data_IF_531850670595
#
_entry.id   IF_531850670595
#
_cell.length_a   1.000
_cell.length_b   1.000
_cell.length_c   1.000
_cell.angle_alpha   90.00
_cell.angle_beta   90.00
_cell.angle_gamma   90.00
#
_symmetry.space_group_name_H-M   'P 1'
#
loop_
_entity.id
_entity.type
_entity.pdbx_description
1 polymer ?
#
# COMPACT_ATOMS: atom_id res chain seq x y z
N UNK A 1 33.88 69.69 -63.96
CA UNK A 1 33.13 68.79 -64.53
C UNK A 1 34.07 67.43 -64.78
N UNK A 2 33.89 66.73 -63.85
CA UNK A 2 34.88 65.93 -63.38
C UNK A 2 33.52 64.59 -63.29
N UNK A 3 33.71 63.35 -63.61
CA UNK A 3 32.75 61.98 -64.25
C UNK A 3 33.56 61.09 -63.27
N UNK A 4 32.87 60.86 -61.81
CA UNK A 4 33.18 59.38 -61.18
C UNK A 4 32.32 58.25 -62.13
N UNK A 5 33.08 57.04 -62.19
CA UNK A 5 32.22 55.64 -62.81
C UNK A 5 32.63 54.96 -61.70
N UNK A 6 31.77 55.00 -60.80
CA UNK A 6 31.96 53.66 -59.86
C UNK A 6 32.08 52.39 -60.08
N UNK A 7 32.74 51.36 -60.35
CA UNK A 7 32.23 50.54 -60.69
C UNK A 7 31.75 48.58 -59.62
N UNK A 8 30.46 48.63 -60.74
CA UNK A 8 29.68 47.55 -59.90
C UNK A 8 30.23 46.11 -59.67
N UNK A 9 31.61 46.22 -59.75
CA UNK A 9 31.94 45.11 -59.60
C UNK A 9 32.57 44.13 -58.48
N UNK A 10 32.48 45.47 -57.25
CA UNK A 10 32.88 44.91 -55.88
C UNK A 10 31.73 44.08 -54.78
N UNK A 11 30.32 44.31 -55.36
CA UNK A 11 29.37 43.51 -54.22
C UNK A 11 29.13 42.23 -54.71
N UNK A 12 29.43 41.52 -55.52
CA UNK A 12 28.91 40.21 -55.57
C UNK A 12 29.24 38.77 -54.75
N UNK A 13 30.85 39.29 -54.15
CA UNK A 13 31.76 38.21 -53.49
C UNK A 13 31.53 38.33 -52.37
N UNK A 14 30.68 39.11 -51.50
CA UNK A 14 30.59 39.14 -50.07
C UNK A 14 28.78 38.04 -49.72
N UNK A 15 28.15 37.70 -50.71
CA UNK A 15 26.80 37.16 -50.26
C UNK A 15 27.16 35.33 -50.38
N UNK A 16 28.44 34.95 -50.78
CA UNK A 16 28.38 33.63 -50.86
C UNK A 16 29.25 32.76 -49.88
N UNK A 17 29.45 33.58 -48.39
CA UNK A 17 30.05 32.73 -47.33
C UNK A 17 28.93 32.78 -46.11
N UNK A 18 27.70 32.61 -46.07
CA UNK A 18 26.60 32.50 -45.09
C UNK A 18 25.93 30.93 -45.13
N UNK A 19 26.50 30.28 -45.66
CA UNK A 19 25.34 28.92 -45.60
C UNK A 19 26.75 28.02 -44.92
N UNK A 20 26.82 28.44 -43.56
CA UNK A 20 27.10 27.63 -42.07
C UNK A 20 26.20 26.98 -42.08
N UNK A 21 26.38 25.63 -42.77
CA UNK A 21 25.31 24.23 -42.80
C UNK A 21 25.26 24.07 -40.91
N UNK A 22 23.98 24.32 -40.50
CA UNK A 22 23.54 23.58 -38.89
C UNK A 22 23.69 22.16 -39.97
N UNK A 23 24.21 21.26 -39.79
CA UNK A 23 24.50 19.81 -39.36
C UNK A 23 23.27 19.53 -38.09
N UNK A 24 22.34 19.61 -38.03
CA UNK A 24 21.93 18.78 -37.51
C UNK A 24 22.36 17.48 -36.77
N UNK A 25 23.32 17.93 -35.68
CA UNK A 25 23.77 16.17 -34.92
C UNK A 25 22.29 15.85 -34.76
N UNK A 26 22.03 14.43 -35.90
CA UNK A 26 21.60 13.58 -35.85
C UNK A 26 22.16 12.75 -34.61
N UNK A 27 21.35 13.24 -33.29
CA UNK A 27 21.57 12.23 -31.77
C UNK A 27 21.45 10.91 -32.30
N UNK A 28 22.61 10.64 -31.75
CA UNK A 28 22.68 9.44 -32.05
C UNK A 28 21.38 8.52 -31.28
N UNK A 29 20.13 7.46 -31.74
CA UNK A 29 19.74 7.19 -31.29
C UNK A 29 20.10 6.11 -30.00
N UNK A 30 19.26 6.68 -28.47
CA UNK A 30 19.82 6.64 -27.25
C UNK A 30 19.00 4.48 -27.74
N UNK A 31 20.65 3.96 -27.57
CA UNK A 31 20.41 2.83 -27.26
C UNK A 31 19.37 2.21 -26.18
N UNK A 32 18.34 2.01 -26.03
CA UNK A 32 17.44 2.12 -24.83
C UNK A 32 18.49 0.30 -24.57
N UNK A 33 19.40 0.47 -23.22
CA UNK A 33 19.86 -0.83 -22.48
C UNK A 33 19.19 -1.15 -21.76
N UNK A 34 18.32 -2.76 -21.72
CA UNK A 34 18.03 -3.25 -20.70
C UNK A 34 19.61 -3.70 -19.54
N UNK A 35 19.01 -3.02 -18.27
CA UNK A 35 20.38 -3.47 -17.11
C UNK A 35 19.16 -3.21 -15.60
N UNK A 36 18.84 -3.98 -15.39
CA UNK A 36 17.91 -4.03 -14.61
C UNK A 36 19.21 -4.21 -13.02
N UNK A 37 18.97 -2.90 -12.29
CA UNK A 37 19.50 -2.53 -10.90
C UNK A 37 19.04 -3.08 -9.73
N UNK A 38 19.56 -3.89 -9.12
CA UNK A 38 18.46 -4.24 -7.41
C UNK A 38 18.45 -3.10 -7.17
N UNK A 39 17.23 -3.21 -6.34
CA UNK A 39 16.48 -2.44 -5.76
C UNK A 39 16.98 -2.40 -4.11
N UNK A 40 17.21 -1.70 -3.60
CA UNK A 40 18.31 -1.33 -2.12
C UNK A 40 17.20 -1.10 -1.13
N UNK A 41 16.40 -2.22 -0.79
CA UNK A 41 15.28 -2.47 0.02
C UNK A 41 15.75 -1.99 1.65
N UNK A 42 15.33 -1.45 1.99
CA UNK A 42 15.86 -0.92 3.75
C UNK A 42 14.53 -1.38 4.83
N UNK A 43 14.90 -2.53 5.24
CA UNK A 43 13.82 -3.24 5.79
C UNK A 43 14.98 -3.58 7.39
N UNK A 44 15.85 -2.80 8.11
CA UNK A 44 16.48 -2.61 9.66
C UNK A 44 15.26 -3.14 10.51
N UNK A 45 15.47 -3.99 11.01
CA UNK A 45 14.48 -4.21 12.49
C UNK A 45 12.94 -4.96 11.97
N UNK A 46 13.34 -5.14 10.61
CA UNK A 46 12.21 -6.13 10.28
C UNK A 46 12.86 -7.36 10.29
N UNK A 47 12.17 -8.53 10.00
CA UNK A 47 13.19 -9.74 9.56
C UNK A 47 13.58 -9.85 7.58
N UNK A 48 14.24 -10.35 7.25
CA UNK A 48 14.54 -10.80 6.04
C UNK A 48 13.39 -10.94 5.07
N UNK A 49 12.63 -10.35 4.28
CA UNK A 49 11.77 -10.30 3.79
C UNK A 49 11.93 -11.89 2.67
N UNK A 50 11.05 -12.78 1.57
CA UNK A 50 10.90 -13.64 0.65
C UNK A 50 10.73 -12.55 -0.34
N UNK A 51 11.71 -12.45 -1.16
CA UNK A 51 11.46 -11.65 -2.58
C UNK A 51 11.05 -12.74 -3.61
N UNK A 52 9.72 -12.37 -4.22
CA UNK A 52 9.06 -13.27 -5.05
C UNK A 52 10.51 -13.79 -6.46
N UNK A 53 10.93 -14.99 -6.66
CA UNK A 53 12.15 -15.46 -7.05
C UNK A 53 11.77 -15.07 -8.36
N UNK A 54 10.53 -15.03 -9.22
CA UNK A 54 10.01 -14.67 -10.41
C UNK A 54 9.85 -13.15 -11.14
N UNK A 55 10.06 -12.47 -9.98
CA UNK A 55 9.37 -10.51 -9.83
C UNK A 55 10.40 -10.29 -8.77
N UNK A 56 11.95 -10.33 -8.64
CA UNK A 56 13.01 -9.77 -7.99
C UNK A 56 12.36 -8.13 -7.89
N UNK A 57 13.02 -7.25 -6.80
CA UNK A 57 12.80 -6.11 -6.96
C UNK A 57 13.97 -5.62 -7.96
N UNK A 58 13.91 -4.66 -8.55
CA UNK A 58 14.55 -3.56 -9.66
C UNK A 58 14.02 -2.36 -9.20
N UNK A 59 15.07 -1.38 -9.35
CA UNK A 59 14.68 0.39 -9.50
C UNK A 59 14.06 0.68 -10.70
N UNK A 60 14.34 0.00 -11.72
CA UNK A 60 13.15 0.25 -12.44
C UNK A 60 11.71 -0.66 -12.59
N UNK A 61 11.20 -1.51 -11.88
CA UNK A 61 10.38 -2.12 -11.73
C UNK A 61 9.93 -1.11 -10.77
N UNK A 62 10.45 -1.19 -9.50
CA UNK A 62 9.74 -0.27 -8.43
C UNK A 62 9.01 0.92 -9.43
N UNK A 63 10.12 1.96 -10.14
CA UNK A 63 10.13 3.45 -10.48
C UNK A 63 8.64 3.26 -11.69
N UNK A 64 8.38 1.96 -12.42
CA UNK A 64 7.43 2.00 -13.31
C UNK A 64 6.45 1.86 -12.49
N UNK A 65 6.47 0.61 -11.67
CA UNK A 65 5.27 0.51 -10.48
C UNK A 65 4.61 1.58 -9.72
N UNK A 66 5.85 2.25 -9.72
CA UNK A 66 4.97 3.89 -8.52
C UNK A 66 4.32 4.74 -9.98
N UNK A 67 4.84 4.50 -10.96
CA UNK A 67 3.95 5.32 -12.58
C UNK A 67 2.60 4.82 -12.11
N UNK A 68 2.72 3.71 -12.55
CA UNK A 68 1.70 3.10 -12.53
C UNK A 68 0.67 3.37 -11.41
N UNK A 69 0.64 3.05 -10.32
CA UNK A 69 -0.15 3.27 -9.13
C UNK A 69 -0.76 4.89 -8.64
N UNK A 70 0.14 6.11 -9.44
CA UNK A 70 -0.60 7.13 -9.61
C UNK A 70 -1.28 7.22 -11.09
N UNK A 71 -0.97 6.63 -11.70
CA UNK A 71 -1.75 6.64 -12.88
C UNK A 71 -3.12 6.66 -13.12
N UNK A 72 -3.97 7.71 -13.32
CA UNK A 72 -5.24 7.63 -13.83
C UNK A 72 -5.61 7.14 -15.09
N UNK A 73 -4.70 6.36 -16.46
CA UNK A 73 -5.63 5.98 -17.19
C UNK A 73 -5.54 4.42 -16.73
N UNK A 74 -5.65 4.46 -15.78
CA UNK A 74 -5.69 2.52 -15.27
C UNK A 74 -7.27 2.41 -15.22
N UNK A 75 -7.92 3.53 -15.47
CA UNK A 75 -9.50 3.47 -14.73
C UNK A 75 -10.18 4.04 -16.39
N UNK A 76 -11.43 3.36 -15.93
CA UNK A 76 -12.20 3.66 -17.37
C UNK A 76 -12.57 4.74 -17.68
N UNK A 77 -13.09 5.92 -17.03
CA UNK A 77 -13.06 7.36 -17.44
C UNK A 77 -11.70 8.46 -16.86
N UNK A 78 -10.53 8.21 -16.52
CA UNK A 78 -9.28 8.41 -16.20
C UNK A 78 -9.66 9.40 -15.17
N UNK A 79 -10.35 9.54 -14.16
CA UNK A 79 -10.36 10.29 -12.71
C UNK A 79 -9.58 9.77 -12.14
N UNK A 80 -9.44 8.06 -11.42
CA UNK A 80 -9.06 7.37 -10.35
C UNK A 80 -7.71 6.70 -11.15
N UNK A 81 -7.17 6.59 -9.71
CA UNK A 81 -6.20 5.45 -10.08
C UNK A 81 -6.02 4.73 -8.27
N UNK A 82 -4.65 4.08 -7.92
CA UNK A 82 -4.44 2.90 -6.71
C UNK A 82 -4.51 4.33 -5.95
N UNK A 83 -3.55 5.27 -6.33
CA UNK A 83 -3.26 6.04 -5.06
C UNK A 83 -4.91 7.05 -4.99
N UNK A 84 -5.65 7.27 -5.50
CA UNK A 84 -6.66 7.65 -5.24
C UNK A 84 -7.89 6.87 -3.73
N UNK A 85 -7.48 5.76 -3.21
CA UNK A 85 -8.00 5.10 -2.27
C UNK A 85 -6.89 4.61 -1.38
N UNK A 86 -5.64 4.53 -1.57
CA UNK A 86 -4.18 4.31 -1.14
C UNK A 86 -3.37 5.41 -0.88
N UNK A 87 -3.64 6.44 -0.40
CA UNK A 87 -2.97 7.91 0.22
C UNK A 87 -1.56 7.83 0.87
N UNK A 88 -0.36 8.31 0.39
CA UNK A 88 0.59 8.12 1.17
C UNK A 88 0.12 8.79 2.65
N UNK A 89 -0.23 9.94 2.52
CA UNK A 89 -0.76 10.59 3.66
C UNK A 89 -1.73 9.87 4.67
N UNK A 90 -2.30 8.86 4.17
CA UNK A 90 -2.92 8.23 5.09
C UNK A 90 -2.50 6.88 5.29
N UNK A 91 -1.21 6.80 5.37
CA UNK A 91 -0.77 5.08 5.26
C UNK A 91 -0.79 4.16 4.25
N UNK A 92 -0.63 4.96 3.24
CA UNK A 92 -1.52 3.80 2.09
C UNK A 92 -3.07 3.24 2.23
N UNK A 93 -3.74 3.92 3.04
CA UNK A 93 -5.29 3.64 2.30
C UNK A 93 -6.28 4.35 2.52
N UNK A 94 -7.65 4.58 3.15
CA UNK A 94 -8.37 5.48 2.56
C UNK A 94 -9.34 6.18 3.93
N UNK A 95 -9.21 7.57 3.89
CA UNK A 95 -9.54 7.72 4.95
C UNK A 95 -11.47 7.72 4.90
N UNK A 96 -12.02 7.00 3.58
CA UNK A 96 -13.01 7.43 3.71
C UNK A 96 -13.62 5.67 4.38
N UNK A 97 -14.91 5.53 5.05
CA UNK A 97 -15.59 3.90 5.44
C UNK A 97 -15.62 3.34 4.17
N UNK A 98 -16.03 4.01 3.14
CA UNK A 98 -15.82 3.09 1.87
C UNK A 98 -15.55 3.55 0.91
N UNK A 99 -14.57 3.45 -0.05
CA UNK A 99 -13.87 3.98 -1.39
C UNK A 99 -14.87 4.39 -2.20
N UNK A 100 -15.22 5.62 -2.53
CA UNK A 100 -16.10 5.34 -4.02
C UNK A 100 -15.19 5.45 -5.80
N UNK A 101 -16.01 4.34 -6.06
CA UNK A 101 -15.46 4.00 -7.34
C UNK A 101 -16.00 5.15 -8.04
N UNK A 102 -15.58 5.20 -9.91
CA UNK A 102 -15.44 5.58 -10.63
C UNK A 102 -16.94 6.13 -11.45
N UNK A 103 -17.99 5.12 -10.72
CA UNK A 103 -19.36 5.16 -10.70
C UNK A 103 -20.42 5.88 -9.82
N UNK A 104 -19.42 6.42 -8.97
CA UNK A 104 -20.02 7.25 -7.67
C UNK A 104 -20.85 6.14 -6.79
N UNK A 105 -20.30 4.94 -6.74
CA UNK A 105 -20.44 3.79 -5.82
C UNK A 105 -19.74 4.07 -4.77
N UNK A 106 -20.22 3.26 -3.75
CA UNK A 106 -19.19 2.69 -2.94
C UNK A 106 -19.17 1.55 -2.58
N UNK A 107 -17.28 1.38 -2.16
CA UNK A 107 -17.29 -0.32 -2.06
C UNK A 107 -17.84 -0.82 -1.00
N UNK A 108 -17.83 -2.28 -1.06
CA UNK A 108 -18.27 -2.95 0.30
C UNK A 108 -17.35 -3.08 1.68
N UNK A 109 -16.34 -2.74 1.24
CA UNK A 109 -14.95 -2.87 2.42
C UNK A 109 -14.14 -1.57 2.45
N UNK A 110 -13.41 -1.32 4.07
CA UNK A 110 -12.57 -0.21 3.64
C UNK A 110 -11.45 -0.88 3.13
N UNK A 111 -10.65 0.09 2.77
CA UNK A 111 -9.36 0.01 1.99
C UNK A 111 -8.39 -0.35 3.17
N UNK A 112 -7.22 -1.74 2.94
CA UNK A 112 -6.38 -1.68 3.70
C UNK A 112 -5.36 -1.13 2.98
N UNK A 113 -4.30 -0.58 4.44
CA UNK A 113 -2.88 -0.32 3.71
C UNK A 113 -2.23 -1.39 3.18
N UNK A 114 -1.79 -0.61 2.33
CA UNK A 114 -0.78 -0.99 1.10
C UNK A 114 0.99 -0.83 1.80
N UNK A 115 1.11 -1.10 3.20
CA UNK A 115 2.16 -1.37 3.81
C UNK A 115 3.00 -2.36 3.76
N UNK A 116 4.12 -2.79 3.81
CA UNK A 116 5.06 -4.17 4.26
C UNK A 116 4.22 -5.45 3.67
N UNK A 117 4.15 -5.46 2.21
CA UNK A 117 3.33 -6.23 2.03
C UNK A 117 4.42 -7.59 1.17
N UNK A 118 5.68 -7.66 1.41
CA UNK A 118 6.41 -8.57 1.62
C UNK A 118 6.52 -9.60 2.80
N UNK A 119 5.90 -9.05 3.59
CA UNK A 119 6.21 -9.59 5.04
C UNK A 119 4.27 -10.54 4.87
N UNK A 120 3.43 -10.27 4.02
CA UNK A 120 2.20 -10.96 3.90
C UNK A 120 2.41 -12.40 4.00
N UNK A 121 2.24 -13.02 4.24
CA UNK A 121 2.28 -15.17 4.06
C UNK A 121 1.26 -15.42 3.84
N UNK A 122 -0.08 -15.01 3.15
CA UNK A 122 -1.19 -15.40 3.61
C UNK A 122 -2.21 -14.72 2.75
N UNK A 123 -2.19 -14.88 1.26
CA UNK A 123 -3.19 -13.95 0.61
C UNK A 123 -3.30 -12.48 0.62
N UNK A 124 -4.29 -12.33 -0.20
CA UNK A 124 -4.81 -10.82 0.09
C UNK A 124 -6.30 -10.70 -0.28
N UNK A 125 -6.06 -8.97 0.05
CA UNK A 125 -7.58 -8.63 0.83
C UNK A 125 -8.03 -8.68 2.01
N UNK A 126 -9.35 -8.45 2.57
CA UNK A 126 -9.19 -8.62 3.91
C UNK A 126 -9.76 -10.57 4.52
N UNK A 127 -10.47 -11.04 3.21
CA UNK A 127 -10.87 -12.16 2.93
C UNK A 127 -9.76 -13.58 2.27
N UNK A 128 -9.34 -12.78 1.91
CA UNK A 128 -7.64 -13.55 1.40
C UNK A 128 -8.35 -14.29 -0.15
N UNK A 129 -9.03 -13.16 -0.85
CA UNK A 129 -9.31 -14.50 -2.24
C UNK A 129 -8.55 -13.72 -3.29
N UNK A 130 -7.35 -13.14 -3.27
CA UNK A 130 -6.29 -13.16 -4.33
C UNK A 130 -5.52 -14.07 -3.22
N UNK A 131 -4.45 -14.53 -3.87
CA UNK A 131 -3.36 -15.86 -4.24
C UNK A 131 -2.04 -14.71 -3.71
N UNK A 132 -1.67 -13.97 -4.93
CA UNK A 132 -0.63 -13.19 -4.98
C UNK A 132 -0.75 -11.76 -4.79
N UNK A 133 0.21 -10.98 -4.44
CA UNK A 133 -0.19 -9.41 -4.56
C UNK A 133 0.06 -9.13 -6.23
N UNK A 134 0.47 -9.97 -7.12
CA UNK A 134 0.19 -9.22 -8.91
C UNK A 134 -1.19 -9.72 -8.68
N UNK A 135 -1.71 -10.39 -8.34
CA UNK A 135 -3.20 -10.63 -8.62
C UNK A 135 -4.20 -10.03 -8.52
N UNK A 136 -3.91 -9.50 -7.23
CA UNK A 136 -4.85 -8.15 -5.66
C UNK A 136 -4.54 -7.38 -6.87
N UNK A 137 -3.62 -6.63 -7.49
CA UNK A 137 -3.74 -5.45 -8.16
C UNK A 137 -4.00 -4.92 -9.36
N UNK A 138 -4.56 -6.08 -10.30
CA UNK A 138 -5.23 -6.23 -11.28
C UNK A 138 -6.65 -5.99 -10.66
N UNK A 139 -7.31 -6.48 -9.89
CA UNK A 139 -8.87 -6.80 -9.34
C UNK A 139 -9.50 -5.70 -9.31
N UNK A 140 -8.84 -4.70 -8.48
CA UNK A 140 -9.72 -3.46 -8.54
C UNK A 140 -9.60 -2.49 -9.78
N UNK A 141 -8.83 -2.90 -10.65
CA UNK A 141 -8.76 -2.46 -12.29
C UNK A 141 -10.26 -2.53 -12.94
N UNK A 142 -10.34 -3.86 -12.75
CA UNK A 142 -11.77 -4.63 -13.39
C UNK A 142 -13.12 -4.14 -12.69
N UNK A 143 -12.72 -3.93 -11.36
CA UNK A 143 -14.00 -3.94 -10.29
C UNK A 143 -15.23 -2.92 -10.29
N UNK A 144 -16.20 -2.90 -11.01
CA UNK A 144 -16.97 -1.81 -11.22
C UNK A 144 -17.58 -1.04 -10.11
N UNK A 145 -17.20 -1.72 -8.86
CA UNK A 145 -17.79 -0.39 -8.07
C UNK A 145 -16.15 0.19 -7.51
N UNK A 146 -15.12 -0.12 -8.48
CA UNK A 146 -13.64 1.00 -8.27
C UNK A 146 -13.17 1.40 -9.46
N UNK A 147 -11.95 0.72 -10.37
CA UNK A 147 -11.98 1.42 -11.64
C UNK A 147 -12.39 1.61 -12.32
N UNK A 148 -13.32 0.40 -12.61
CA UNK A 148 -14.28 -0.44 -13.90
C UNK A 148 -13.97 0.22 -15.20
N UNK A 149 -12.68 -0.68 -15.54
CA UNK A 149 -11.60 -0.59 -16.66
C UNK A 149 -11.60 -2.12 -17.32
N UNK A 150 -11.25 -2.55 -18.35
CA UNK A 150 -10.46 -3.60 -18.70
C UNK A 150 -9.37 -3.90 -19.21
N UNK A 151 -8.64 -4.61 -18.39
CA UNK A 151 -6.67 -5.24 -18.59
C UNK A 151 -6.91 -4.92 -20.22
N UNK A 152 -7.20 -5.36 -21.10
CA UNK A 152 -7.24 -5.12 -22.42
C UNK A 152 -6.96 -3.80 -22.75
N UNK A 153 -8.12 -3.00 -22.21
CA UNK A 153 -7.73 -1.28 -22.44
C UNK A 153 -7.05 -1.20 -21.88
N UNK A 154 -6.68 -1.52 -20.50
CA UNK A 154 -5.06 -0.79 -19.86
C UNK A 154 -4.23 -0.75 -20.91
N UNK A 155 -4.12 -2.26 -21.24
CA UNK A 155 -2.73 -2.21 -22.49
C UNK A 155 -2.67 -1.27 -23.48
N UNK A 156 -4.08 -1.68 -24.21
CA UNK A 156 -3.97 -0.46 -25.35
C UNK A 156 -3.54 1.12 -24.63
N UNK A 157 -4.04 1.28 -24.00
CA UNK A 157 -4.01 3.01 -23.62
C UNK A 157 -2.33 3.01 -22.85
N UNK A 158 -1.74 2.12 -22.23
CA UNK A 158 -0.65 1.86 -21.72
C UNK A 158 0.81 2.29 -23.28
N UNK A 159 0.25 1.01 -24.25
CA UNK A 159 0.99 0.71 -25.37
C UNK A 159 1.27 2.13 -26.72
N UNK A 160 0.00 2.66 -26.64
CA UNK A 160 0.10 3.84 -26.85
C UNK A 160 0.58 5.30 -26.82
N UNK A 161 1.18 5.19 -25.43
CA UNK A 161 1.62 5.99 -24.59
C UNK A 161 3.24 5.94 -24.81
N UNK A 162 4.16 7.40 -25.64
CA UNK A 162 5.22 7.72 -25.99
C UNK A 162 6.18 7.07 -25.00
N UNK A 163 5.93 7.17 -23.72
CA UNK A 163 6.73 6.65 -22.46
C UNK A 163 6.57 5.49 -21.62
N UNK A 164 5.50 4.79 -22.01
CA UNK A 164 5.21 3.61 -21.10
C UNK A 164 5.96 1.86 -22.32
N UNK A 165 5.87 2.05 -23.07
CA UNK A 165 7.10 1.38 -24.15
C UNK A 165 8.53 1.33 -23.56
N UNK A 166 8.79 2.40 -23.46
CA UNK A 166 10.57 2.50 -22.73
C UNK A 166 10.87 2.28 -21.62
N UNK A 167 9.35 2.40 -20.32
CA UNK A 167 9.47 1.93 -18.86
C UNK A 167 9.55 0.90 -19.00
N UNK A 168 8.62 0.43 -19.86
CA UNK A 168 8.50 -1.24 -20.17
C UNK A 168 9.83 -1.97 -20.26
N UNK A 169 10.57 -1.94 -21.32
CA UNK A 169 11.26 -2.59 -21.86
C UNK A 169 12.51 -2.40 -20.91
N UNK A 170 12.87 -0.99 -19.93
CA UNK A 170 13.53 -0.73 -18.99
C UNK A 170 13.90 -1.42 -17.81
N UNK A 171 12.12 -1.66 -17.10
CA UNK A 171 11.92 -3.19 -16.01
C UNK A 171 12.04 -4.07 -17.16
N UNK A 172 11.36 -4.72 -17.66
CA UNK A 172 11.51 -5.93 -18.44
C UNK A 172 12.29 -6.25 -19.58
N UNK A 173 12.94 -5.49 -20.36
CA UNK A 173 13.51 -5.77 -21.61
C UNK A 173 12.59 -6.22 -22.95
N UNK A 174 10.97 -5.40 -22.20
CA UNK A 174 10.63 -6.10 -23.82
C UNK A 174 9.45 -4.43 -23.47
N UNK A 175 9.59 -3.81 -24.98
CA UNK A 175 8.21 -2.81 -24.68
C UNK A 175 6.85 -3.04 -25.43
N UNK A 176 7.06 -4.17 -25.83
CA UNK A 176 5.17 -4.84 -24.96
C UNK A 176 4.75 -4.80 -24.04
N UNK A 177 3.79 -4.50 -23.50
CA UNK A 177 3.30 -4.15 -22.52
C UNK A 177 2.28 -5.57 -22.34
N UNK A 178 2.45 -5.85 -21.51
CA UNK A 178 1.70 -6.78 -21.01
C UNK A 178 0.78 -6.82 -19.53
N UNK A 179 -0.37 -7.91 -19.55
CA UNK A 179 -1.32 -7.60 -18.25
C UNK A 179 -0.42 -7.86 -17.22
N UNK A 180 0.16 -9.11 -17.07
CA UNK A 180 1.67 -9.84 -16.52
C UNK A 180 2.72 -8.54 -15.97
N UNK A 181 3.28 -8.09 -16.98
CA UNK A 181 4.23 -7.02 -16.65
C UNK A 181 3.45 -6.10 -15.66
N UNK A 182 2.34 -5.26 -16.29
CA UNK A 182 1.78 -4.21 -15.33
C UNK A 182 1.41 -4.52 -13.65
N UNK A 183 1.21 -6.17 -13.85
CA UNK A 183 0.64 -6.37 -12.21
C UNK A 183 2.22 -6.58 -11.38
N UNK A 184 3.03 -7.81 -12.36
CA UNK A 184 4.49 -7.39 -11.49
C UNK A 184 5.08 -5.94 -11.33
N UNK A 185 5.00 -4.90 -12.04
CA UNK A 185 5.70 -3.51 -11.48
C UNK A 185 4.77 -2.91 -10.85
N UNK A 186 3.61 -2.97 -10.69
CA UNK A 186 2.61 -2.86 -9.25
C UNK A 186 3.11 -3.44 -8.24
N UNK A 187 3.47 -4.97 -8.03
CA UNK A 187 3.46 -6.01 -7.33
C UNK A 187 5.25 -5.12 -6.88
N UNK A 188 6.25 -5.45 -7.39
CA UNK A 188 7.72 -4.51 -6.96
C UNK A 188 7.05 -3.05 -6.17
N UNK A 189 6.34 -2.12 -6.88
CA UNK A 189 6.34 -0.85 -6.24
C UNK A 189 5.64 -1.14 -4.59
N UNK A 190 4.52 -1.70 -4.46
CA UNK A 190 3.80 -2.20 -3.05
C UNK A 190 4.73 -2.79 -2.34
N UNK A 191 5.66 -3.52 -2.73
CA UNK A 191 6.24 -4.35 -2.25
C UNK A 191 7.91 -3.31 -1.30
N UNK A 192 7.92 -2.37 -2.24
CA UNK A 192 9.06 -1.36 -1.95
C UNK A 192 8.53 -0.66 -0.80
N UNK A 193 7.02 -0.36 -0.28
CA UNK A 193 6.62 0.28 0.21
C UNK A 193 6.82 -0.10 2.17
N UNK A 194 7.53 -0.05 2.43
CA UNK A 194 7.95 -0.12 3.68
C UNK A 194 8.32 0.45 5.17
N UNK A 195 7.51 0.26 6.19
CA UNK A 195 7.69 1.14 7.49
C UNK A 195 8.52 0.77 8.46
N UNK A 196 9.79 0.88 9.00
CA UNK A 196 10.34 0.59 9.80
C UNK A 196 11.40 1.19 10.32
N UNK A 197 10.76 2.59 10.87
CA UNK A 197 11.24 4.09 11.16
C UNK A 197 10.19 4.62 11.97
N UNK A 198 9.19 3.83 12.99
CA UNK A 198 8.73 4.65 14.13
C UNK A 198 9.02 4.99 15.37
N UNK A 199 8.32 5.46 16.45
CA UNK A 199 9.31 5.66 17.25
C UNK A 199 9.30 4.35 17.95
N UNK A 200 8.63 3.50 18.24
CA UNK A 200 8.71 1.84 18.41
C UNK A 200 9.89 1.37 17.92
N UNK A 201 9.95 1.35 16.44
CA UNK A 201 11.21 0.84 15.62
C UNK A 201 12.96 1.70 16.55
N UNK A 202 12.53 2.81 16.61
CA UNK A 202 13.50 3.63 17.48
C UNK A 202 13.55 3.35 18.67
N UNK A 203 12.58 2.91 19.63
CA UNK A 203 12.85 2.37 20.69
C UNK A 203 13.59 0.69 20.92
N UNK A 204 13.20 0.36 20.11
CA UNK A 204 14.16 -1.23 19.72
C UNK A 204 15.32 -1.20 19.74
N UNK A 205 15.66 -0.34 18.65
CA UNK A 205 16.95 -0.04 18.25
C UNK A 205 18.09 0.70 19.64
N UNK A 206 17.01 1.16 20.55
CA UNK A 206 17.56 1.91 21.87
C UNK A 206 18.38 3.70 21.16
N UNK A 207 17.25 4.40 20.24
CA UNK A 207 17.79 5.32 19.72
C UNK A 207 16.77 6.60 20.51
N UNK A 208 15.58 6.15 21.27
CA UNK A 208 14.72 6.91 21.92
C UNK A 208 14.14 5.71 22.75
N UNK A 209 13.65 6.41 24.00
CA UNK A 209 13.10 6.26 25.35
C UNK A 209 11.28 5.91 25.49
N UNK A 210 10.69 5.10 25.90
CA UNK A 210 9.63 5.39 25.72
C UNK A 210 9.12 5.95 27.18
N UNK A 211 7.74 7.20 27.42
CA UNK A 211 7.58 7.75 28.21
C UNK A 211 7.26 6.35 28.86
N UNK A 212 6.73 6.86 30.09
CA UNK A 212 6.04 5.80 31.18
C UNK A 212 4.32 5.01 30.74
N UNK A 213 4.05 6.40 29.88
CA UNK A 213 2.42 5.81 29.51
C UNK A 213 2.78 5.16 28.29
N UNK A 214 3.63 5.30 27.61
CA UNK A 214 3.86 4.15 26.40
C UNK A 214 4.21 2.93 26.81
N UNK A 215 5.28 2.96 27.47
CA UNK A 215 6.02 1.70 28.56
C UNK A 215 4.64 0.89 29.12
N UNK A 216 3.86 1.48 29.77
CA UNK A 216 2.58 0.84 30.38
C UNK A 216 1.74 0.14 29.26
N UNK A 217 1.55 0.86 28.11
CA UNK A 217 0.70 0.91 26.91
C UNK A 217 1.58 -0.62 26.24
N UNK A 218 2.61 -0.89 26.17
CA UNK A 218 3.72 -1.90 25.57
C UNK A 218 3.39 -3.16 26.52
N UNK A 219 3.13 -2.95 27.62
CA UNK A 219 3.18 -3.73 28.76
C UNK A 219 1.86 -4.77 28.74
N UNK A 220 0.88 -3.61 28.19
CA UNK A 220 -0.40 -4.38 28.41
C UNK A 220 -0.76 -5.00 26.60
N UNK A 221 -0.03 -4.46 25.78
CA UNK A 221 -0.20 -5.06 24.42
C UNK A 221 0.24 -6.65 24.42
N UNK A 222 1.64 -6.68 24.99
CA UNK A 222 2.37 -8.03 25.17
C UNK A 222 2.16 -8.74 26.24
N UNK A 223 1.66 -8.36 27.18
CA UNK A 223 0.98 -9.16 28.71
C UNK A 223 -0.16 -10.07 28.21
N UNK A 224 -0.35 -11.42 28.34
CA UNK A 224 -1.51 -11.98 28.28
C UNK A 224 -2.90 -11.48 29.37
N UNK A 225 -3.82 -12.26 28.52
CA UNK A 225 -4.91 -11.79 29.89
C UNK A 225 -4.85 -13.04 30.98
N UNK A 226 -5.62 -12.49 32.01
CA UNK A 226 -5.26 -13.26 33.48
C UNK A 226 -6.89 -13.07 34.38
N UNK A 227 -7.86 -13.77 34.39
CA UNK A 227 -9.15 -13.32 35.04
C UNK A 227 -8.73 -13.68 36.01
N UNK A 228 -7.42 -14.55 36.76
CA UNK A 228 -7.31 -14.65 38.08
C UNK A 228 -6.25 -13.94 39.14
N UNK A 229 -5.59 -13.01 37.83
CA UNK A 229 -4.24 -12.52 38.40
C UNK A 229 -4.91 -11.25 37.67
N UNK A 230 -5.63 -10.33 37.87
CA UNK A 230 -6.33 -8.72 37.14
C UNK A 230 -5.06 -7.94 37.33
N UNK A 231 -4.49 -7.75 38.26
CA UNK A 231 -3.44 -6.46 38.86
C UNK A 231 -1.95 -7.31 37.61
N UNK A 232 -1.74 -8.16 37.23
CA UNK A 232 -0.72 -8.50 36.11
C UNK A 232 -1.81 -9.08 34.73
N UNK A 233 -2.68 -8.66 34.99
CA UNK A 233 -3.78 -8.99 33.70
C UNK A 233 -3.21 -8.09 32.51
N UNK A 234 -2.79 -8.33 30.97
CA UNK A 234 -2.89 -7.53 30.33
C UNK A 234 -3.83 -7.63 28.97
N UNK A 235 -3.76 -7.06 27.91
CA UNK A 235 -5.06 -6.40 27.11
C UNK A 235 -5.03 -7.71 25.70
N UNK A 236 -3.43 -8.57 25.57
CA UNK A 236 -3.33 -10.09 25.19
C UNK A 236 -3.13 -9.35 23.32
N UNK A 237 -3.06 -8.58 22.92
CA UNK A 237 -3.31 -7.72 21.61
C UNK A 237 -2.39 -8.74 20.74
N UNK A 238 -1.06 -9.25 21.36
CA UNK A 238 0.13 -10.07 20.64
C UNK A 238 0.08 -11.11 20.07
N UNK A 239 -1.47 -11.99 20.95
CA UNK A 239 -1.48 -13.28 20.08
C UNK A 239 -2.24 -13.22 19.17
N UNK A 240 -2.55 -12.08 18.27
CA UNK A 240 -3.29 -11.52 17.05
C UNK A 240 -2.03 -10.42 16.15
N UNK A 241 -1.51 -9.84 17.19
CA UNK A 241 -0.53 -9.11 16.21
C UNK A 241 0.33 -9.02 16.40
N UNK A 242 1.34 -10.28 16.31
CA UNK A 242 2.69 -10.96 16.27
C UNK A 242 4.02 -10.37 15.85
N UNK A 243 4.86 -10.50 16.10
CA UNK A 243 6.44 -9.99 15.04
C UNK A 243 6.62 -8.75 15.46
N UNK A 244 7.73 -8.68 14.10
CA UNK A 244 7.92 -7.30 13.97
C UNK A 244 6.58 -6.44 12.82
N UNK A 245 6.03 -7.10 11.99
CA UNK A 245 5.22 -6.30 11.52
C UNK A 245 3.22 -6.47 12.12
N UNK A 246 3.77 -6.75 13.29
CA UNK A 246 2.46 -7.19 13.96
C UNK A 246 0.85 -7.40 13.47
N UNK A 247 1.33 -8.38 13.06
CA UNK A 247 0.36 -9.20 12.39
C UNK A 247 0.59 -10.60 12.49
N UNK A 248 -0.39 -11.92 12.54
CA UNK A 248 -0.17 -13.39 12.24
C UNK A 248 -0.54 -14.03 11.00
N UNK A 249 -1.32 -12.94 10.01
CA UNK A 249 -1.98 -13.55 8.99
C UNK A 249 -2.57 -14.49 8.66
N UNK A 250 -3.50 -14.64 10.24
CA UNK A 250 -4.53 -15.59 10.24
C UNK A 250 -6.34 -15.13 9.74
N UNK A 251 -7.02 -15.49 9.70
CA UNK A 251 -8.48 -14.94 9.36
C UNK A 251 -8.81 -15.32 10.89
N UNK A 252 -9.63 -14.32 11.53
CA UNK A 252 -10.21 -14.35 13.09
C UNK A 252 -11.77 -13.82 13.17
N UNK A 253 -12.90 -14.35 13.72
CA UNK A 253 -13.54 -13.23 13.97
C UNK A 253 -13.26 -12.38 15.47
N UNK A 254 -13.44 -11.28 15.35
CA UNK A 254 -13.21 -10.68 16.67
C UNK A 254 -14.30 -10.32 17.16
N UNK A 255 -15.53 -10.27 16.53
CA UNK A 255 -16.85 -10.31 17.34
C UNK A 255 -17.62 -8.78 16.99
N UNK A 256 -17.11 -7.95 15.65
CA UNK A 256 -17.50 -6.73 15.37
C UNK A 256 -18.83 -6.96 14.71
N UNK A 257 -19.37 -7.94 14.23
CA UNK A 257 -21.03 -8.37 14.31
C UNK A 257 -21.39 -9.35 15.01
N UNK A 258 -22.80 -9.51 15.73
CA UNK A 258 -23.39 -11.12 16.02
C UNK A 258 -23.72 -12.05 14.95
N UNK A 259 -24.05 -13.11 15.20
CA UNK A 259 -24.73 -13.73 14.02
C UNK A 259 -25.95 -13.52 13.64
N UNK A 260 -26.62 -12.53 14.20
CA UNK A 260 -28.03 -12.27 13.50
C UNK A 260 -27.45 -10.57 12.40
N UNK A 261 -27.03 -10.08 12.91
CA UNK A 261 -25.99 -8.84 12.22
C UNK A 261 -25.11 -9.13 11.23
N UNK A 262 -24.76 -10.22 11.03
CA UNK A 262 -23.37 -10.36 10.09
C UNK A 262 -24.08 -10.26 8.52
N UNK A 263 -23.81 -9.17 7.40
CA UNK A 263 -24.14 -9.56 6.16
C UNK A 263 -22.97 -9.33 5.63
N UNK A 264 -21.91 -9.36 6.20
CA UNK A 264 -20.24 -9.83 5.06
C UNK A 264 -19.91 -10.97 5.78
N UNK A 265 -19.43 -11.94 4.56
CA UNK A 265 -19.27 -13.41 5.31
C UNK A 265 -17.97 -13.70 5.24
N UNK A 266 -17.65 -12.71 5.23
CA UNK A 266 -16.01 -13.35 4.99
C UNK A 266 -14.90 -14.01 4.38
N UNK A 267 -14.46 -15.02 5.29
CA UNK A 267 -13.43 -15.79 4.59
C UNK A 267 -14.03 -16.86 4.29
N UNK A 268 -15.87 -16.99 4.57
CA UNK A 268 -16.72 -17.75 4.60
C UNK A 268 -16.93 -17.89 2.80
N UNK A 269 -16.97 -16.90 2.39
CA UNK A 269 -17.55 -16.17 0.87
C UNK A 269 -16.92 -16.62 -0.30
N UNK A 270 -15.16 -16.99 0.49
CA UNK A 270 -14.32 -17.60 0.07
C UNK A 270 -13.74 -18.59 -0.64
N UNK A 271 -13.98 -19.87 0.93
CA UNK A 271 -13.96 -20.86 0.85
C UNK A 271 -15.56 -21.80 0.65
N UNK A 272 -16.04 -21.40 0.98
CA UNK A 272 -17.77 -22.32 1.39
C UNK A 272 -17.59 -22.73 2.60
N UNK A 273 -16.78 -22.31 3.47
CA UNK A 273 -16.44 -23.34 4.64
C UNK A 273 -17.45 -22.54 5.80
N UNK A 274 -18.59 -22.84 6.74
CA UNK A 274 -18.96 -22.37 7.67
C UNK A 274 -18.12 -21.76 8.47
N UNK A 275 -17.08 -22.37 9.19
CA UNK A 275 -16.25 -22.20 10.14
C UNK A 275 -15.50 -20.71 9.91
N UNK A 276 -15.26 -20.14 8.37
CA UNK A 276 -15.28 -19.00 7.91
C UNK A 276 -16.06 -17.87 7.92
N UNK A 277 -16.99 -18.66 8.50
CA UNK A 277 -18.25 -17.03 8.77
C UNK A 277 -17.74 -16.24 9.34
N UNK A 278 -17.88 -14.53 8.94
CA UNK A 278 -17.31 -13.74 9.87
C UNK A 278 -15.95 -13.46 10.26
N UNK A 279 -14.88 -14.49 9.61
CA UNK A 279 -13.28 -14.28 9.88
C UNK A 279 -12.73 -13.08 8.63
N UNK A 280 -12.09 -12.62 9.11
CA UNK A 280 -11.00 -11.36 8.14
C UNK A 280 -9.78 -11.46 8.66
N UNK A 281 -8.78 -11.43 7.91
CA UNK A 281 -7.67 -11.04 7.80
C UNK A 281 -7.47 -9.79 9.08
N UNK A 282 -6.19 -10.87 9.80
CA UNK A 282 -5.37 -9.96 11.30
C UNK A 282 -4.60 -9.07 10.34
N UNK A 283 -5.02 -7.62 10.33
CA UNK A 283 -3.59 -6.82 9.00
C UNK A 283 -2.66 -6.57 10.32
N UNK A 284 -1.52 -6.22 9.77
CA UNK A 284 -0.44 -4.92 10.21
C UNK A 284 -0.98 -4.01 10.89
N UNK A 285 -0.54 -3.48 12.07
CA UNK A 285 -0.81 -2.17 12.98
C UNK A 285 0.56 -0.91 12.63
N UNK A 286 1.21 -1.47 12.13
CA UNK A 286 1.84 -0.05 11.29
C UNK A 286 1.45 0.80 10.86
N UNK A 287 1.73 2.07 11.00
CA UNK A 287 0.98 3.44 10.66
C UNK A 287 -0.66 3.22 11.72
N UNK A 288 -1.03 2.62 12.41
CA UNK A 288 -2.54 2.36 12.41
C UNK A 288 -3.29 3.87 12.77
N UNK A 289 -2.53 4.47 13.17
CA UNK A 289 -2.81 6.48 13.90
C UNK A 289 -3.53 6.74 12.66
N UNK A 290 -2.34 6.49 11.51
CA UNK A 290 -3.21 6.95 10.39
C UNK A 290 -3.82 6.36 9.09
N UNK A 291 -4.59 5.23 9.85
CA UNK A 291 -5.45 4.57 8.46
C UNK A 291 -7.22 4.53 9.17
N UNK A 292 -7.87 5.70 9.65
CA UNK A 292 -8.81 5.39 10.20
C UNK A 292 -9.76 5.55 8.83
N UNK A 293 -11.12 5.20 9.10
CA UNK A 293 -11.78 4.04 9.83
C UNK A 293 -11.27 2.63 9.53
N UNK A 294 -11.64 2.09 10.96
CA UNK A 294 -11.23 1.20 11.29
C UNK A 294 -11.97 -0.32 11.07
N UNK A 295 -11.73 -1.47 11.16
CA UNK A 295 -12.13 -2.56 10.94
C UNK A 295 -12.62 -3.07 9.88
N UNK A 296 -12.73 -3.97 9.01
CA UNK A 296 -13.02 -4.27 7.76
C UNK A 296 -14.52 -3.65 7.10
N UNK A 297 -15.35 -2.92 7.84
CA UNK A 297 -16.23 -2.28 7.02
C UNK A 297 -16.26 -0.97 7.59
N UNK A 298 -15.29 -0.54 8.33
CA UNK A 298 -14.80 0.75 8.88
C UNK A 298 -15.51 1.44 9.69
N UNK A 299 -16.07 0.68 10.87
CA UNK A 299 -17.53 0.98 11.45
C UNK A 299 -16.80 1.97 12.65
N UNK A 300 -15.53 2.13 13.06
CA UNK A 300 -14.89 2.45 13.99
C UNK A 300 -13.90 3.56 13.62
N UNK A 301 -14.07 4.89 14.39
CA UNK A 301 -13.43 6.19 13.78
C UNK A 301 -12.28 6.30 14.62
N UNK A 302 -11.85 5.65 15.37
CA UNK A 302 -10.53 6.51 16.45
C UNK A 302 -10.13 4.81 17.35
N UNK A 303 -8.55 5.21 17.09
CA UNK A 303 -8.19 3.92 18.44
C UNK A 303 -8.83 3.60 19.70
N UNK A 304 -9.46 4.46 19.93
CA UNK A 304 -10.23 4.37 21.32
C UNK A 304 -11.20 3.65 21.22
N UNK A 305 -12.37 3.90 20.31
CA UNK A 305 -13.22 2.66 19.93
C UNK A 305 -13.12 1.40 19.96
N UNK A 306 -11.78 1.47 18.85
CA UNK A 306 -11.12 -0.23 18.76
C UNK A 306 -10.14 -0.63 19.83
N UNK A 307 -10.03 -0.04 21.26
CA UNK A 307 -9.42 -0.70 22.32
C UNK A 307 -10.75 -0.69 22.79
N UNK A 308 -11.91 -0.23 23.19
CA UNK A 308 -13.40 -0.22 23.78
C UNK A 308 -14.00 -1.73 23.45
N UNK A 309 -13.68 -1.59 21.83
CA UNK A 309 -14.51 -3.16 21.57
C UNK A 309 -13.87 -4.17 21.81
N UNK A 310 -12.56 -4.49 21.55
CA UNK A 310 -11.94 -5.13 22.31
C UNK A 310 -12.15 -5.25 23.48
N UNK A 311 -12.30 -4.29 24.75
CA UNK A 311 -12.07 -4.30 26.16
C UNK A 311 -13.50 -4.75 26.26
N UNK A 312 -14.57 -4.82 25.26
CA UNK A 312 -16.09 -5.01 25.65
C UNK A 312 -15.99 -6.51 25.58
N UNK A 313 -15.21 -6.91 24.94
CA UNK A 313 -15.52 -8.48 24.72
C UNK A 313 -15.97 -8.75 23.44
N UNK A 314 -16.38 -7.84 22.29
CA UNK A 314 -16.75 -7.82 21.28
C UNK A 314 -18.74 -8.42 21.58
N UNK A 315 -19.33 -8.59 20.63
CA UNK A 315 -20.67 -9.48 20.15
C UNK A 315 -20.71 -10.85 20.12
N UNK A 316 -21.70 -11.55 20.53
CA UNK A 316 -21.49 -13.03 20.48
C UNK A 316 -21.65 -13.56 19.14
N UNK A 317 -20.96 -13.93 18.65
CA UNK A 317 -20.79 -14.79 16.92
C UNK A 317 -20.11 -16.21 17.50
N UNK A 318 -21.00 -17.23 16.90
CA UNK A 318 -20.52 -19.08 16.71
C UNK A 318 -19.03 -19.17 16.56
N UNK A 319 -18.43 -18.51 15.67
CA UNK A 319 -16.78 -18.28 15.43
C UNK A 319 -15.74 -16.89 15.82
N UNK A 320 -16.70 -16.42 16.81
CA UNK A 320 -15.81 -15.55 17.51
C UNK A 320 -14.51 -16.60 18.25
N UNK A 321 -13.26 -15.54 17.88
CA UNK A 321 -12.64 -16.38 18.59
C UNK A 321 -12.41 -16.24 19.83
N UNK A 322 -12.03 -17.38 20.88
CA UNK A 322 -12.17 -17.23 22.39
C UNK A 322 -11.27 -16.39 22.85
N UNK A 323 -10.48 -15.95 22.22
CA UNK A 323 -9.07 -15.03 22.82
C UNK A 323 -10.09 -13.47 23.05
N UNK A 324 -11.09 -13.70 22.24
CA UNK A 324 -11.71 -12.23 22.50
C UNK A 324 -12.97 -12.41 23.89
N UNK A 325 -12.51 -11.78 24.85
CA UNK A 325 -12.88 -12.18 25.75
C UNK A 325 -13.27 -10.42 26.58
N UNK A 326 -14.47 -10.27 27.61
CA UNK A 326 -14.18 -8.81 28.59
C UNK A 326 -12.63 -8.77 29.28
N UNK A 327 -12.04 -7.11 28.62
CA UNK A 327 -10.73 -7.54 29.49
C UNK A 327 -10.76 -6.23 30.71
N UNK A 328 -11.53 -5.68 30.93
CA UNK A 328 -11.92 -4.90 32.19
C UNK A 328 -10.80 -3.91 32.58
N UNK A 329 -10.40 -3.10 31.00
CA UNK A 329 -9.00 -2.52 31.57
C UNK A 329 -9.70 -0.67 32.17
N UNK A 330 -9.14 -0.44 32.63
CA UNK A 330 -9.61 0.91 33.39
C UNK A 330 -9.55 2.14 31.82
N UNK A 331 -10.20 3.27 31.96
CA UNK A 331 -9.89 3.99 30.96
C UNK A 331 -8.82 4.87 30.70
N UNK A 332 -7.62 4.85 32.34
CA UNK A 332 -6.78 5.43 31.66
C UNK A 332 -5.54 4.35 31.12
N UNK A 333 -5.90 3.17 31.35
CA UNK A 333 -5.25 1.88 30.76
C UNK A 333 -5.76 1.78 29.23
N UNK A 334 -7.18 2.21 29.02
CA UNK A 334 -7.08 2.15 27.34
C UNK A 334 -6.68 3.24 26.61
N UNK A 335 -6.43 4.40 27.08
CA UNK A 335 -5.55 5.24 27.04
C UNK A 335 -4.25 5.18 26.75
N UNK A 336 -3.18 4.58 27.81
CA UNK A 336 -1.90 3.95 27.73
C UNK A 336 -2.16 3.29 26.65
N UNK A 337 -2.83 2.18 26.17
CA UNK A 337 -2.84 1.33 24.79
C UNK A 337 -2.69 2.39 23.86
N UNK A 338 -3.68 3.02 23.98
CA UNK A 338 -3.63 3.69 22.10
C UNK A 338 -1.86 4.54 22.75
N UNK A 339 -1.93 5.51 22.87
CA UNK A 339 -0.34 6.08 23.16
C UNK A 339 1.24 4.76 22.85
N UNK A 340 0.66 3.94 22.98
CA UNK A 340 1.55 2.50 22.99
C UNK A 340 1.07 2.47 21.24
N UNK A 341 -0.40 2.07 20.62
CA UNK A 341 -0.39 1.89 19.35
C UNK A 341 -0.03 2.91 18.14
N UNK A 342 0.11 4.33 18.59
CA UNK A 342 0.45 5.24 18.37
C UNK A 342 1.85 5.73 17.81
N UNK A 343 2.48 5.16 18.93
CA UNK A 343 4.22 4.71 18.26
C UNK A 343 4.65 3.82 17.29
N UNK A 344 3.72 2.93 16.83
CA UNK A 344 3.93 2.44 15.55
C UNK A 344 3.31 2.98 14.14
N UNK A 345 3.49 4.19 14.58
CA UNK A 345 3.81 5.02 13.05
C UNK A 345 5.06 5.51 12.83
N UNK A 346 5.38 5.15 11.79
CA UNK A 346 6.64 5.66 10.85
C UNK A 346 6.53 6.81 10.26
N UNK A 347 7.36 7.85 11.18
CA UNK A 347 7.53 9.52 10.97
C UNK A 347 8.05 9.63 9.37
N UNK A 348 7.98 9.22 8.45
CA UNK A 348 7.96 9.10 6.92
C UNK A 348 7.29 9.32 6.24
N UNK A 349 5.99 8.76 6.96
CA UNK A 349 4.44 8.52 6.51
C UNK A 349 3.27 9.79 7.25
N UNK A 350 4.18 10.49 8.27
CA UNK A 350 3.56 11.71 8.62
C UNK A 350 3.24 12.64 7.40
N UNK A 351 2.07 13.19 7.47
CA UNK A 351 2.01 14.52 6.30
C UNK A 351 2.97 15.81 7.15
#
# INVERSE_FOLDING_TARGET
MWNYKISITAIAIIAILYFVSCKKETDAPYSLTYNPTEYPLDYRGLTPPVIPVDNPLTVQGVQLGRMLFYDKRLSGDGTMSCSSCHSQATGFSDTNRFSIGILGLPGGRQAMATTNMLWNSNKFFWDGRANLLRDQSLMPIEDSLEMHETLPNVVEKLQSSEIYPIQFFTAFGSSIITTENISKALEQFMNSIVTNNSRFDKEERGEVTFTPSERRGKKLFFTEYNAFFPDSSGADCAHCHSGANFENDRYMNNGLDSDADMNDLGRMGVTGNPMGKGKFKVTSLRNIELTPPYMHDGSLNSLLEVVEHYNSGGKNHINKDSLIKPLNLSYSEKLKLVRFLKTLTDENYKP
#
